data_IF_382410382330
#
_entry.id   IF_382410382330
#
_cell.length_a   1.000
_cell.length_b   1.000
_cell.length_c   1.000
_cell.angle_alpha   90.00
_cell.angle_beta   90.00
_cell.angle_gamma   90.00
#
_symmetry.space_group_name_H-M   'P 1'
#
loop_
_entity.id
_entity.type
_entity.pdbx_description
1 polymer ?
#
# COMPACT_ATOMS: atom_id res chain seq x y z
N UNK A 1 3.50 -5.31 23.59
CA UNK A 1 2.84 -6.19 22.61
C UNK A 1 1.68 -5.70 21.77
N UNK A 2 1.58 -4.80 20.79
CA UNK A 2 0.84 -3.69 20.38
C UNK A 2 -0.43 -4.52 19.58
N UNK A 3 -1.08 -3.68 20.42
CA UNK A 3 -2.80 -3.97 19.58
C UNK A 3 -3.11 -4.20 17.99
N UNK A 4 -2.03 -4.02 17.09
CA UNK A 4 -1.94 -4.12 15.38
C UNK A 4 -1.62 -5.32 15.27
N UNK A 5 -0.82 -5.97 15.90
CA UNK A 5 -0.63 -7.49 15.85
C UNK A 5 -1.78 -8.59 15.02
N UNK A 6 -2.56 -7.87 16.22
CA UNK A 6 -4.25 -9.23 16.30
C UNK A 6 -5.41 -8.81 15.21
N UNK A 7 -5.23 -7.54 14.56
CA UNK A 7 -6.22 -7.43 13.74
C UNK A 7 -5.97 -7.04 12.42
N UNK A 8 -5.27 -7.58 11.32
CA UNK A 8 -4.68 -7.25 10.15
C UNK A 8 -6.03 -7.40 9.49
N UNK A 9 -7.43 -7.34 9.63
CA UNK A 9 -8.50 -6.98 8.84
C UNK A 9 -8.64 -5.87 8.82
N UNK A 10 -8.13 -4.80 9.37
CA UNK A 10 -8.06 -3.54 8.84
C UNK A 10 -7.24 -3.19 7.12
N UNK A 11 -6.46 -4.04 6.81
CA UNK A 11 -5.81 -3.93 5.85
C UNK A 11 -6.20 -4.79 4.46
N UNK A 12 -7.12 -5.75 4.99
CA UNK A 12 -8.21 -6.45 3.77
C UNK A 12 -9.20 -5.30 3.54
N UNK A 13 -9.11 -4.85 1.71
CA UNK A 13 -9.85 -4.41 1.48
C UNK A 13 -11.00 -4.65 1.39
N UNK A 14 -11.60 -5.93 1.16
CA UNK A 14 -13.12 -6.60 1.58
C UNK A 14 -13.76 -6.25 2.67
N UNK A 15 -12.83 -6.04 3.87
CA UNK A 15 -13.41 -5.80 5.20
C UNK A 15 -13.58 -4.15 4.77
N UNK A 16 -13.32 -3.39 4.29
CA UNK A 16 -13.65 -2.01 4.67
C UNK A 16 -14.95 -1.75 3.83
N UNK A 17 -15.58 -2.69 3.79
CA UNK A 17 -17.09 -2.44 2.73
C UNK A 17 -18.13 -2.38 4.24
N UNK A 18 -17.06 -2.57 5.67
CA UNK A 18 -18.04 -2.33 6.73
C UNK A 18 -17.55 -1.07 7.73
N UNK A 19 -18.78 0.18 6.92
CA UNK A 19 -18.55 1.14 7.76
C UNK A 19 -17.58 1.52 9.38
N UNK A 20 -16.25 1.63 8.98
CA UNK A 20 -15.12 1.83 10.08
C UNK A 20 -15.55 3.95 10.45
N UNK A 21 -15.69 4.35 11.24
CA UNK A 21 -15.76 5.42 11.98
C UNK A 21 -14.32 5.74 11.59
N UNK A 22 -14.14 6.42 10.26
CA UNK A 22 -13.01 6.92 10.50
C UNK A 22 -12.67 8.09 11.21
N UNK A 23 -13.85 8.86 11.87
CA UNK A 23 -13.69 10.37 12.45
C UNK A 23 -12.95 9.70 13.86
N UNK A 24 -13.30 8.52 14.45
CA UNK A 24 -13.02 8.23 15.48
C UNK A 24 -11.43 7.73 15.35
N UNK A 25 -10.78 6.84 14.23
CA UNK A 25 -9.91 6.63 13.98
C UNK A 25 -8.82 7.30 14.07
N UNK A 26 -9.02 8.77 12.86
CA UNK A 26 -8.31 9.44 12.97
C UNK A 26 -7.94 9.89 14.59
N UNK A 27 -9.25 10.58 15.13
CA UNK A 27 -8.80 11.08 16.52
C UNK A 27 -7.83 10.16 17.70
N UNK A 28 -7.92 8.81 17.45
CA UNK A 28 -7.29 7.83 17.69
C UNK A 28 -6.04 7.82 17.90
N UNK A 29 -5.39 8.32 16.90
CA UNK A 29 -4.58 8.11 15.73
C UNK A 29 -3.15 9.56 16.11
N UNK A 30 -3.71 10.58 16.49
CA UNK A 30 -3.54 11.45 16.53
C UNK A 30 -2.72 11.56 17.82
N UNK A 31 -3.80 11.25 18.94
CA UNK A 31 -3.55 10.62 20.25
C UNK A 31 -2.46 9.93 20.62
N UNK A 32 -2.59 8.83 20.15
CA UNK A 32 -1.23 7.79 19.74
C UNK A 32 0.02 7.91 19.44
N UNK A 33 0.05 8.66 18.26
CA UNK A 33 0.89 9.40 18.03
C UNK A 33 2.34 10.71 18.47
N UNK A 34 1.71 10.54 19.57
CA UNK A 34 2.48 11.29 20.70
C UNK A 34 3.61 10.49 21.38
N UNK A 35 3.64 9.23 21.43
CA UNK A 35 4.52 8.20 21.40
C UNK A 35 5.20 7.97 20.50
N UNK A 36 6.65 8.26 20.02
CA UNK A 36 7.76 8.16 19.00
C UNK A 36 7.65 6.80 18.52
N UNK A 37 7.52 6.19 19.48
CA UNK A 37 8.13 4.56 19.14
C UNK A 37 6.89 3.79 18.55
N UNK A 38 5.70 4.22 18.62
CA UNK A 38 4.33 4.17 18.16
C UNK A 38 4.18 5.16 16.56
N UNK A 39 4.40 6.18 16.58
CA UNK A 39 4.04 6.75 15.37
C UNK A 39 5.11 6.25 14.01
N UNK A 40 5.91 5.87 14.79
CA UNK A 40 7.11 5.81 14.01
C UNK A 40 6.74 3.89 13.18
N UNK A 41 6.66 2.80 14.30
CA UNK A 41 6.45 1.69 13.92
C UNK A 41 4.88 1.18 13.01
N UNK A 42 4.08 2.30 13.44
CA UNK A 42 2.63 2.46 12.82
C UNK A 42 2.97 2.72 11.16
N UNK A 43 3.59 3.91 10.84
CA UNK A 43 3.81 4.24 9.96
C UNK A 43 4.76 3.11 8.81
N UNK A 44 5.82 2.81 9.34
CA UNK A 44 6.30 1.95 8.70
C UNK A 44 5.60 0.44 8.39
N UNK A 45 5.07 0.39 8.99
CA UNK A 45 3.96 -1.11 9.06
C UNK A 45 2.84 -0.76 7.69
N UNK A 46 2.12 0.50 7.67
CA UNK A 46 1.61 1.02 6.86
C UNK A 46 2.18 1.08 5.79
N UNK A 47 3.46 1.61 5.61
CA UNK A 47 4.08 1.71 4.20
C UNK A 47 4.08 0.37 3.70
N UNK A 48 4.61 -0.42 4.77
CA UNK A 48 4.78 -2.11 3.95
C UNK A 48 3.64 -2.55 3.19
N UNK A 49 2.58 -2.31 4.09
CA UNK A 49 1.07 -3.04 4.07
C UNK A 49 0.60 -2.25 2.21
N UNK A 50 1.00 -0.32 2.29
CA UNK A 50 -0.25 0.09 1.15
C UNK A 50 0.93 -0.47 -0.02
N UNK A 51 1.85 -0.65 0.25
CA UNK A 51 3.08 -0.88 -1.09
C UNK A 51 2.81 -2.10 -1.91
N UNK A 52 2.12 -3.16 -1.05
CA UNK A 52 1.63 -4.17 -1.10
C UNK A 52 0.45 -4.33 -1.72
N UNK A 53 -0.50 -4.19 -1.47
CA UNK A 53 -1.80 -3.57 -1.32
C UNK A 53 -1.20 -2.98 -2.63
N UNK A 54 -1.18 -2.00 -3.18
CA UNK A 54 -0.68 -1.05 -3.97
C UNK A 54 -1.11 -2.08 -5.63
N UNK A 55 0.43 -3.00 -5.56
CA UNK A 55 1.33 -3.56 -6.98
C UNK A 55 0.00 -4.87 -6.50
N UNK A 56 -0.95 -4.94 -5.70
CA UNK A 56 -2.16 -6.30 -5.96
C UNK A 56 -3.27 -5.70 -6.85
N UNK A 57 -3.62 -4.18 -6.26
CA UNK A 57 -4.50 -3.45 -6.95
C UNK A 57 -4.20 -2.86 -8.71
N UNK A 58 -2.99 -2.63 -8.94
CA UNK A 58 -2.64 -2.37 -10.19
C UNK A 58 -3.09 -3.72 -10.94
N UNK A 59 -2.05 -4.99 -10.55
CA UNK A 59 -2.32 -5.78 -10.82
C UNK A 59 -3.52 -6.76 -11.41
N UNK A 60 -5.03 -5.81 -10.26
CA UNK A 60 -6.26 -6.14 -10.65
C UNK A 60 -6.72 -5.32 -11.47
N UNK A 61 -6.50 -4.31 -11.75
CA UNK A 61 -6.75 -2.83 -12.43
C UNK A 61 -6.65 -3.20 -13.43
N UNK A 62 -5.43 -3.69 -14.17
CA UNK A 62 -4.95 -4.46 -15.62
C UNK A 62 -5.85 -5.37 -15.48
N UNK A 63 -6.16 -6.19 -15.27
CA UNK A 63 -7.26 -7.32 -15.57
C UNK A 63 -5.75 -8.48 -15.22
N UNK A 64 -4.68 -8.42 -15.05
CA UNK A 64 -3.21 -9.13 -14.66
C UNK A 64 -3.45 -10.59 -13.97
N UNK A 65 -2.96 -11.99 -13.97
CA UNK A 65 -2.48 -12.57 -12.86
C UNK A 65 -0.82 -12.47 -12.60
N UNK A 66 -0.54 -12.78 -11.39
CA UNK A 66 0.49 -12.52 -10.54
C UNK A 66 1.53 -13.34 -11.74
N UNK A 67 1.24 -14.12 -12.61
CA UNK A 67 2.03 -14.95 -13.57
C UNK A 67 2.57 -13.28 -14.85
N UNK A 68 1.37 -12.60 -15.51
CA UNK A 68 1.73 -11.68 -16.11
C UNK A 68 1.82 -10.57 -15.86
N UNK A 69 1.86 -9.63 -14.76
CA UNK A 69 2.73 -9.06 -13.47
C UNK A 69 4.01 -9.23 -13.67
N UNK A 70 4.03 -10.52 -13.39
CA UNK A 70 5.64 -11.22 -13.53
C UNK A 70 6.81 -11.31 -14.54
N UNK A 71 6.14 -11.29 -15.82
CA UNK A 71 6.50 -11.33 -17.32
C UNK A 71 6.74 -9.75 -17.73
N UNK A 72 5.83 -9.12 -17.18
CA UNK A 72 5.65 -7.53 -17.60
C UNK A 72 6.91 -6.92 -16.41
N UNK A 73 7.17 -7.44 -15.16
CA UNK A 73 8.11 -7.25 -14.66
C UNK A 73 9.68 -7.49 -15.29
N UNK A 74 9.82 -8.80 -15.55
CA UNK A 74 11.03 -9.35 -16.15
C UNK A 74 11.32 -9.85 -14.94
N UNK A 75 11.06 -11.00 -14.15
CA UNK A 75 10.38 -11.48 -13.00
C UNK A 75 9.98 -12.89 -12.77
N UNK A 76 10.14 -13.67 -11.66
CA UNK A 76 9.99 -14.61 -11.30
C UNK A 76 8.09 -14.53 -10.55
N UNK A 77 7.76 -15.29 -11.20
CA UNK A 77 6.10 -15.39 -10.44
C UNK A 77 6.06 -15.28 -8.71
N UNK A 78 6.70 -16.41 -8.38
CA UNK A 78 7.12 -16.30 -6.90
C UNK A 78 7.37 -15.15 -6.01
N UNK A 79 8.18 -14.29 -7.02
CA UNK A 79 8.67 -12.97 -6.26
C UNK A 79 7.07 -12.02 -6.49
N UNK A 80 6.24 -11.94 -7.18
CA UNK A 80 5.44 -11.27 -7.27
C UNK A 80 4.37 -11.38 -6.31
N UNK A 81 3.88 -12.66 -5.51
CA UNK A 81 3.33 -13.45 -4.59
C UNK A 81 4.07 -12.71 -3.46
N UNK A 82 5.59 -12.63 -3.11
CA UNK A 82 6.40 -12.29 -2.26
C UNK A 82 5.86 -10.58 -2.18
N UNK A 83 5.91 -9.96 -2.86
CA UNK A 83 5.99 -8.37 -2.83
C UNK A 83 4.44 -8.09 -2.76
N UNK A 84 3.28 -8.89 -3.10
CA UNK A 84 2.00 -8.66 -2.80
C UNK A 84 2.03 -8.91 -1.54
N UNK A 85 2.44 -9.54 -0.31
CA UNK A 85 2.16 -10.27 0.57
C UNK A 85 2.55 -8.94 1.86
N UNK A 86 1.19 -8.67 2.44
CA UNK A 86 0.97 -7.17 3.36
C UNK A 86 2.29 -7.67 4.49
N UNK A 87 2.73 -8.94 5.17
CA UNK A 87 3.94 -9.24 5.50
C UNK A 87 5.06 -8.77 4.91
N UNK A 88 5.54 -8.17 3.94
CA UNK A 88 6.58 -8.24 3.20
C UNK A 88 7.24 -6.77 3.82
N UNK A 89 8.55 -6.78 4.07
CA UNK A 89 9.14 -5.44 5.02
C UNK A 89 10.07 -4.70 3.96
N UNK A 90 10.93 -6.10 3.09
CA UNK A 90 12.10 -5.80 2.58
C UNK A 90 12.22 -5.15 1.21
N UNK A 91 11.87 -3.88 1.37
CA UNK A 91 11.64 -3.00 -0.53
C UNK A 91 13.04 -2.76 -0.80
N UNK A 92 13.51 -2.61 -2.33
CA UNK A 92 14.45 -1.72 -2.64
C UNK A 92 13.82 -0.71 -3.66
N UNK A 93 14.37 0.24 -4.24
CA UNK A 93 14.24 1.05 -4.72
C UNK A 93 14.23 1.08 -6.13
N UNK A 94 15.44 -0.36 -6.28
CA UNK A 94 15.42 -0.63 -7.61
C UNK A 94 14.08 -1.97 -8.14
N UNK A 95 13.57 -2.71 -7.18
CA UNK A 95 12.84 -3.41 -7.33
C UNK A 95 11.28 -3.01 -7.51
N UNK A 96 11.17 -1.14 -7.04
CA UNK A 96 9.74 -0.30 -7.01
C UNK A 96 9.74 0.19 -7.97
N UNK A 97 11.07 0.66 -8.53
CA UNK A 97 11.10 1.06 -9.97
C UNK A 97 10.67 0.15 -11.25
N UNK A 98 11.48 -1.03 -11.22
CA UNK A 98 11.16 -1.98 -12.03
C UNK A 98 9.10 -2.57 -11.95
N UNK A 99 8.64 -2.72 -11.09
CA UNK A 99 7.28 -2.76 -10.59
C UNK A 99 6.49 -1.80 -11.46
N UNK A 100 6.94 -0.44 -10.75
CA UNK A 100 6.10 0.95 -11.55
C UNK A 100 6.71 1.17 -13.57
N UNK A 101 7.68 0.54 -13.59
CA UNK A 101 7.43 0.52 -15.41
C UNK A 101 6.79 -0.41 -15.70
N UNK A 102 6.85 -1.78 -15.19
CA UNK A 102 5.43 -2.70 -15.59
C UNK A 102 4.16 -2.26 -15.55
N UNK A 103 3.86 -1.04 -15.11
CA UNK A 103 2.30 -0.45 -14.99
C UNK A 103 2.49 0.30 -16.26
N UNK A 104 3.58 1.10 -16.40
CA UNK A 104 3.95 2.54 -17.35
C UNK A 104 3.76 3.31 -16.55
N UNK A 105 4.23 3.23 -15.48
CA UNK A 105 4.25 4.49 -14.16
C UNK A 105 5.69 4.94 -13.54
N UNK A 106 5.00 5.82 -12.83
CA UNK A 106 6.79 6.46 -12.34
C UNK A 106 6.44 6.27 -10.75
N UNK A 107 7.87 5.99 -9.98
CA UNK A 107 7.93 5.68 -8.39
C UNK A 107 8.30 7.26 -7.98
N UNK A 108 7.41 7.83 -7.11
CA UNK A 108 7.80 9.08 -6.64
C UNK A 108 8.05 8.84 -5.34
N UNK A 109 9.03 9.04 -4.18
CA UNK A 109 9.75 9.08 -3.00
C UNK A 109 9.72 10.44 -2.42
N UNK A 110 9.40 10.14 -1.40
CA UNK A 110 9.49 11.79 -1.12
C UNK A 110 9.23 11.75 0.58
N UNK A 111 9.86 12.23 1.33
CA UNK A 111 10.19 12.69 2.84
C UNK A 111 8.38 13.50 3.70
N UNK A 112 7.77 12.66 4.89
CA UNK A 112 6.38 13.24 4.70
C UNK A 112 5.95 13.60 6.40
N UNK A 113 5.07 14.47 6.51
CA UNK A 113 4.93 14.81 7.81
C UNK A 113 3.93 13.96 8.51
N UNK A 114 3.99 13.39 9.31
CA UNK A 114 3.09 12.54 10.19
C UNK A 114 1.16 12.63 10.08
N UNK A 115 1.31 14.20 10.00
CA UNK A 115 -0.34 14.60 9.80
C UNK A 115 -0.74 14.18 8.64
N UNK A 116 0.31 14.27 7.31
CA UNK A 116 -0.18 13.87 6.36
C UNK A 116 -0.17 12.69 6.34
N UNK A 117 0.63 11.56 6.89
CA UNK A 117 0.29 10.50 6.73
C UNK A 117 -0.79 9.36 7.06
N UNK A 118 -1.40 10.29 8.41
CA UNK A 118 -2.63 10.03 9.13
C UNK A 118 -3.59 10.10 8.37
N UNK A 119 -4.02 10.88 7.18
CA UNK A 119 -4.97 11.75 6.26
C UNK A 119 -4.69 10.53 4.82
N UNK A 120 -3.29 10.28 4.69
CA UNK A 120 -3.22 9.03 4.04
C UNK A 120 -4.06 7.54 4.26
N UNK A 121 -4.13 7.32 5.86
CA UNK A 121 -4.24 6.37 6.12
C UNK A 121 -5.67 5.96 6.61
N UNK A 122 -6.26 7.46 6.81
CA UNK A 122 -7.75 7.85 6.27
C UNK A 122 -8.88 7.63 5.19
N UNK A 123 -7.83 7.65 3.87
CA UNK A 123 -8.31 7.72 2.75
C UNK A 123 -8.02 6.33 2.41
N UNK A 124 -7.57 5.71 2.99
CA UNK A 124 -6.75 4.13 2.25
C UNK A 124 -7.77 3.25 1.56
N UNK A 125 -8.00 2.89 0.58
CA UNK A 125 -8.85 2.21 -0.05
C UNK A 125 -8.21 2.05 -1.57
N UNK A 126 -9.20 0.99 -2.30
CA UNK A 126 -8.91 0.86 -3.66
C UNK A 126 -9.07 1.82 -4.95
N UNK A 127 -10.16 2.82 -4.63
CA UNK A 127 -10.10 3.86 -6.02
C UNK A 127 -8.55 5.09 -5.28
N UNK A 128 -8.09 5.13 -3.92
CA UNK A 128 -7.44 5.80 -4.22
C UNK A 128 -5.78 5.02 -4.21
N UNK A 129 -5.25 3.71 -4.14
CA UNK A 129 -4.54 2.64 -4.94
C UNK A 129 -3.92 2.82 -6.29
N UNK A 130 -5.76 2.87 -7.21
CA UNK A 130 -5.37 2.82 -8.52
C UNK A 130 -4.60 4.04 -9.66
N UNK A 131 -4.61 3.64 -10.07
CA UNK A 131 -3.33 4.71 -11.19
C UNK A 131 -3.75 4.00 -12.53
N UNK A 132 -4.05 5.26 -13.98
CA UNK A 132 -4.04 5.39 -15.09
C UNK A 132 -2.92 5.05 -15.65
N UNK A 133 -2.73 3.95 -16.67
CA UNK A 133 -1.26 4.11 -17.32
C UNK A 133 -1.01 5.59 -17.96
N UNK A 134 0.21 5.78 -18.82
CA UNK A 134 0.12 6.88 -19.29
C UNK A 134 -0.80 6.82 -20.73
N UNK A 135 -0.78 5.51 -21.28
CA UNK A 135 -1.92 5.46 -22.37
C UNK A 135 -3.11 5.89 -22.27
N UNK A 136 -3.75 5.20 -20.82
CA UNK A 136 -5.23 5.31 -20.27
C UNK A 136 -5.25 7.15 -20.03
N UNK A 137 -4.38 7.18 -19.15
CA UNK A 137 -4.40 9.03 -18.94
C UNK A 137 -4.18 9.90 -20.26
N UNK A 138 -4.27 9.64 -21.35
CA UNK A 138 -4.07 10.44 -22.53
C UNK A 138 -4.94 10.38 -23.95
N UNK A 139 -6.01 9.71 -23.48
CA UNK A 139 -7.37 9.61 -24.52
C UNK A 139 -8.74 9.95 -24.08
#
# INVERSE_FOLDING_TARGET
MIFFLRNKKLFDYKALRGGVNMNGLVKSLKRAFRDKQYRHGYVDDFLNVSIATQIKVLREQCGWSQKELADQAGMLQPRISVLENINYSSWSIKVLKKIAEAFDLTLCVSFESFGRRVKDIEKFGRKELERNSFNDAHQ
#
